data_IF_391314426903
#
_entry.id   IF_391314426903
#
_cell.length_a   1.000
_cell.length_b   1.000
_cell.length_c   1.000
_cell.angle_alpha   90.00
_cell.angle_beta   90.00
_cell.angle_gamma   90.00
#
_symmetry.space_group_name_H-M   'P 1'
#
loop_
_entity.id
_entity.type
_entity.pdbx_description
1 polymer ?
#
# COMPACT_ATOMS: atom_id res chain seq x y z
N UNK A 1 -6.79 8.24 -20.57
CA UNK A 1 -6.33 7.52 -21.16
C UNK A 1 -6.80 5.85 -20.98
N UNK A 2 -6.64 5.15 -21.92
CA UNK A 2 -7.12 3.45 -21.69
C UNK A 2 -5.22 3.03 -21.98
N UNK A 3 -5.05 2.45 -20.65
CA UNK A 3 -4.19 1.09 -20.66
C UNK A 3 -4.28 -0.07 -20.92
N UNK A 4 -3.81 -0.72 -22.22
CA UNK A 4 -4.06 -1.93 -21.75
C UNK A 4 -2.70 -2.90 -21.98
N UNK A 5 -2.94 -3.78 -20.81
CA UNK A 5 -1.66 -4.83 -20.42
C UNK A 5 -2.19 -6.11 -20.67
N UNK A 6 -1.26 -7.27 -21.24
CA UNK A 6 -1.76 -8.66 -20.70
C UNK A 6 -1.24 -9.32 -19.51
N UNK A 7 -1.58 -9.96 -18.84
CA UNK A 7 -1.62 -10.86 -18.21
C UNK A 7 0.10 -10.89 -17.35
N UNK A 8 1.23 -11.30 -18.34
CA UNK A 8 2.24 -11.74 -18.10
C UNK A 8 3.48 -9.83 -18.26
N UNK A 9 2.75 -9.11 -19.07
CA UNK A 9 3.01 -7.70 -18.86
C UNK A 9 2.84 -7.27 -17.80
N UNK A 10 1.80 -7.23 -16.96
CA UNK A 10 1.38 -6.39 -15.82
C UNK A 10 1.90 -7.22 -14.78
N UNK A 11 2.35 -8.75 -15.03
CA UNK A 11 3.43 -8.75 -13.74
C UNK A 11 4.50 -8.48 -14.16
N UNK A 12 5.03 -8.80 -14.82
CA UNK A 12 6.91 -8.10 -14.90
C UNK A 12 6.50 -6.60 -14.58
N UNK A 13 5.84 -5.75 -15.04
CA UNK A 13 5.33 -4.53 -14.35
C UNK A 13 5.39 -4.41 -13.02
N UNK A 14 4.72 -5.74 -12.76
CA UNK A 14 4.95 -5.31 -11.14
C UNK A 14 5.99 -5.74 -10.33
N UNK A 15 6.83 -6.32 -11.04
CA UNK A 15 8.12 -7.13 -10.57
C UNK A 15 8.88 -6.00 -10.71
N UNK A 16 8.85 -5.41 -11.60
CA UNK A 16 9.96 -4.37 -12.04
C UNK A 16 9.76 -3.14 -11.21
N UNK A 17 8.54 -2.65 -10.75
CA UNK A 17 8.32 -1.46 -10.27
C UNK A 17 7.59 -1.68 -9.43
N UNK A 18 7.66 -1.01 -8.01
CA UNK A 18 6.87 -0.39 -6.74
C UNK A 18 5.28 0.09 -7.57
N UNK A 19 4.39 -0.19 -6.54
CA UNK A 19 3.03 0.68 -7.14
C UNK A 19 3.00 2.05 -7.13
N UNK A 20 3.61 2.68 -6.35
CA UNK A 20 3.78 4.27 -6.29
C UNK A 20 4.17 4.65 -7.64
N UNK A 21 5.51 4.07 -8.17
CA UNK A 21 6.21 4.35 -9.89
C UNK A 21 4.50 3.74 -11.06
N UNK A 22 4.04 2.75 -10.49
CA UNK A 22 3.51 2.85 -11.81
C UNK A 22 1.79 3.53 -11.55
N UNK A 23 1.46 3.56 -10.28
CA UNK A 23 0.18 5.00 -10.45
C UNK A 23 0.84 6.20 -10.79
N UNK A 24 1.94 6.58 -10.43
CA UNK A 24 2.33 8.06 -11.41
C UNK A 24 2.55 7.87 -12.72
N UNK A 25 2.98 6.98 -13.43
CA UNK A 25 3.48 6.46 -14.76
C UNK A 25 1.75 6.29 -15.31
N UNK A 26 0.90 5.55 -14.95
CA UNK A 26 -0.25 5.28 -15.19
C UNK A 26 -1.46 6.43 -15.38
N UNK A 27 -1.36 7.22 -14.51
CA UNK A 27 -2.14 8.31 -13.49
C UNK A 27 -3.00 7.69 -13.36
N UNK A 28 -2.96 6.59 -12.50
CA UNK A 28 -3.87 5.92 -12.20
C UNK A 28 -3.99 6.04 -10.11
N UNK A 29 -5.13 4.96 -9.43
CA UNK A 29 -5.22 4.60 -8.25
C UNK A 29 -4.86 3.68 -7.81
N UNK A 30 -3.70 3.24 -6.22
CA UNK A 30 -3.07 2.23 -6.08
C UNK A 30 -4.31 1.37 -5.81
N UNK A 31 -5.67 1.87 -5.41
CA UNK A 31 -6.75 1.27 -5.40
C UNK A 31 -7.26 0.49 -6.69
N UNK A 32 -7.39 1.16 -7.93
CA UNK A 32 -7.56 0.53 -9.25
C UNK A 32 -6.62 -0.92 -9.31
N UNK A 33 -5.18 -0.14 -9.47
CA UNK A 33 -4.10 -1.61 -9.44
C UNK A 33 -4.55 -2.62 -8.32
N UNK A 34 -4.83 -2.45 -7.65
CA UNK A 34 -5.05 -3.98 -6.31
C UNK A 34 -6.16 -4.48 -7.31
N UNK A 35 -7.21 -3.63 -7.10
CA UNK A 35 -8.66 -4.48 -7.98
C UNK A 35 -8.15 -5.02 -9.49
N UNK A 36 -7.43 -4.85 -10.04
CA UNK A 36 -6.75 -5.11 -11.11
C UNK A 36 -6.11 -6.46 -10.76
N UNK A 37 -5.33 -6.27 -10.03
CA UNK A 37 -4.48 -7.26 -9.45
C UNK A 37 -5.09 -8.66 -9.04
N UNK A 38 -6.33 -8.50 -8.50
CA UNK A 38 -6.94 -9.40 -7.72
C UNK A 38 -7.99 -9.78 -9.03
N UNK A 39 -8.36 -8.82 -9.82
CA UNK A 39 -8.84 -9.93 -11.16
C UNK A 39 -8.13 -10.41 -12.17
N UNK A 40 -7.01 -10.37 -11.71
CA UNK A 40 -6.08 -10.76 -12.86
C UNK A 40 -5.30 -12.18 -12.16
N UNK A 41 -5.88 -12.78 -11.16
CA UNK A 41 -5.17 -13.64 -9.95
C UNK A 41 -3.54 -13.34 -9.83
N UNK A 42 -3.00 -11.99 -10.01
CA UNK A 42 -1.75 -12.02 -9.70
C UNK A 42 -0.92 -11.99 -8.64
N UNK A 43 -0.07 -12.59 -8.23
CA UNK A 43 0.66 -12.60 -6.39
C UNK A 43 1.34 -11.72 -6.83
N UNK A 44 1.01 -10.63 -5.59
CA UNK A 44 1.79 -9.51 -5.44
C UNK A 44 3.07 -9.81 -4.47
N UNK A 45 4.07 -9.02 -5.21
CA UNK A 45 5.12 -8.89 -4.09
C UNK A 45 4.90 -8.42 -2.63
N UNK A 46 5.62 -9.25 -1.29
CA UNK A 46 5.67 -9.01 -0.28
C UNK A 46 6.30 -7.38 -0.09
N UNK A 47 5.37 -6.48 0.97
CA UNK A 47 5.96 -5.71 0.95
C UNK A 47 7.45 -5.53 1.38
N UNK A 48 8.62 -6.21 1.80
CA UNK A 48 9.54 -6.80 2.14
C UNK A 48 10.52 -7.30 0.87
N UNK A 49 9.57 -7.36 0.12
CA UNK A 49 10.57 -7.62 -1.55
C UNK A 49 11.13 -6.31 -2.02
N UNK A 50 10.61 -5.41 -2.14
CA UNK A 50 11.18 -3.90 -2.58
C UNK A 50 12.50 -3.59 -1.83
N UNK A 51 12.55 -3.33 -0.47
CA UNK A 51 13.20 -3.34 0.15
C UNK A 51 14.69 -4.55 -0.04
N UNK A 52 14.50 -5.47 -0.24
CA UNK A 52 15.79 -6.35 -0.64
C UNK A 52 16.22 -5.52 -2.32
N UNK A 53 15.33 -6.02 -2.78
CA UNK A 53 15.33 -5.57 -4.23
C UNK A 53 16.45 -3.88 -4.44
N UNK A 54 15.91 -3.16 -3.17
CA UNK A 54 16.33 -1.78 -3.77
C UNK A 54 18.43 -2.05 -2.67
N UNK A 55 17.97 -2.98 -1.90
CA UNK A 55 19.22 -3.38 -0.95
C UNK A 55 20.29 -4.33 -1.80
N UNK A 56 19.83 -4.89 -3.46
CA UNK A 56 20.88 -5.44 -4.09
C UNK A 56 20.51 -7.28 -3.46
N UNK A 57 19.75 -7.51 -2.54
CA UNK A 57 19.25 -9.28 -2.30
C UNK A 57 19.34 -9.29 -3.45
N UNK A 58 19.77 -10.61 -3.64
CA UNK A 58 19.07 -11.71 -4.35
C UNK A 58 17.58 -11.70 -4.33
N UNK A 59 16.73 -11.66 -4.85
CA UNK A 59 15.31 -11.63 -4.72
C UNK A 59 14.61 -13.10 -5.68
N UNK A 60 14.22 -13.85 -4.95
CA UNK A 60 13.55 -15.50 -6.13
C UNK A 60 11.85 -14.74 -6.53
N UNK A 61 11.93 -14.43 -7.71
CA UNK A 61 10.77 -13.67 -8.45
C UNK A 61 10.18 -15.14 -8.84
N UNK A 62 8.85 -15.63 -7.87
CA UNK A 62 8.58 -16.58 -8.35
C UNK A 62 7.84 -16.78 -9.92
N UNK A 63 7.81 -17.79 -10.59
CA UNK A 63 7.75 -18.11 -11.40
C UNK A 63 6.02 -17.77 -11.90
N UNK A 64 5.76 -17.60 -13.11
CA UNK A 64 3.97 -16.92 -13.15
C UNK A 64 3.46 -18.41 -13.03
N UNK A 65 2.18 -18.48 -12.61
CA UNK A 65 1.22 -19.28 -12.49
C UNK A 65 0.81 -19.61 -13.73
N UNK A 66 0.67 -20.62 -14.67
CA UNK A 66 -0.06 -20.73 -15.68
C UNK A 66 -1.69 -19.98 -15.53
N UNK A 67 -1.55 -19.35 -16.92
CA UNK A 67 -3.34 -18.60 -17.28
C UNK A 67 -4.26 -19.48 -16.38
N UNK A 68 -4.75 -19.13 -15.76
CA UNK A 68 -6.40 -19.55 -15.69
C UNK A 68 -7.17 -19.22 -17.12
N UNK A 69 -8.03 -20.57 -16.96
CA UNK A 69 -8.43 -20.47 -18.56
C UNK A 69 -10.05 -19.86 -18.50
N UNK A 70 -10.06 -18.37 -17.60
CA UNK A 70 -11.41 -17.11 -18.00
C UNK A 70 -10.51 -16.07 -17.62
N UNK A 71 -8.94 -15.79 -17.80
CA UNK A 71 -8.25 -14.68 -17.77
C UNK A 71 -8.51 -14.10 -19.49
N UNK A 72 -9.38 -12.98 -19.19
CA UNK A 72 -9.67 -12.18 -20.49
C UNK A 72 -8.76 -11.05 -21.02
N UNK A 73 -7.86 -11.70 -21.71
CA UNK A 73 -6.92 -10.69 -22.19
C UNK A 73 -7.80 -9.40 -23.12
N UNK A 74 -7.02 -8.32 -23.45
CA UNK A 74 -6.03 -7.36 -22.31
C UNK A 74 -6.99 -7.10 -21.11
N UNK A 75 -6.24 -6.97 -20.07
CA UNK A 75 -6.22 -6.42 -18.99
C UNK A 75 -6.70 -4.84 -19.16
N UNK A 76 -7.41 -4.06 -18.78
CA UNK A 76 -8.09 -2.58 -19.50
C UNK A 76 -8.01 -2.02 -17.87
N UNK A 77 -7.08 -0.73 -17.94
CA UNK A 77 -6.86 0.16 -17.12
C UNK A 77 -7.86 1.43 -17.18
N UNK A 78 -9.02 1.77 -17.22
CA UNK A 78 -9.37 3.08 -17.67
C UNK A 78 -8.86 4.17 -16.87
N UNK A 79 -8.38 4.95 -16.90
CA UNK A 79 -7.47 6.25 -15.79
C UNK A 79 -9.08 7.74 -16.45
N UNK A 80 -9.93 7.46 -16.38
CA UNK A 80 -10.49 8.90 -17.56
C UNK A 80 -11.85 8.70 -16.21
N UNK A 81 -12.16 7.53 -15.51
CA UNK A 81 -13.25 8.04 -14.33
C UNK A 81 -12.63 8.03 -12.78
N UNK A 82 -12.14 9.14 -12.40
CA UNK A 82 -12.01 9.38 -11.11
C UNK A 82 -13.93 8.68 -10.80
N UNK A 83 -13.60 7.40 -10.24
CA UNK A 83 -14.47 6.64 -9.68
C UNK A 83 -14.89 7.30 -8.32
N UNK A 84 -15.53 8.21 -8.10
CA UNK A 84 -16.06 8.87 -6.25
C UNK A 84 -16.67 7.27 -5.80
N UNK A 85 -16.20 7.02 -5.45
CA UNK A 85 -16.62 6.16 -3.94
C UNK A 85 -16.67 6.76 -3.00
N UNK A 86 -17.81 7.62 -2.89
CA UNK A 86 -18.08 8.45 -1.66
C UNK A 86 -18.65 6.66 -0.65
N UNK A 87 -17.62 6.58 0.37
CA UNK A 87 -18.22 6.54 1.25
C UNK A 87 -16.97 7.27 2.87
N UNK A 88 -17.43 8.52 2.94
CA UNK A 88 -17.32 8.89 3.75
C UNK A 88 -17.93 8.34 4.91
N UNK A 89 -17.39 7.07 5.95
CA UNK A 89 -17.21 6.90 7.06
C UNK A 89 -17.12 7.99 8.23
N UNK A 90 -17.57 8.93 8.58
CA UNK A 90 -16.99 9.90 9.21
C UNK A 90 -18.03 9.39 10.97
N UNK A 91 -17.73 8.36 11.65
CA UNK A 91 -18.25 8.10 12.35
C UNK A 91 -18.17 9.08 13.50
N UNK A 92 -19.37 10.31 13.74
CA UNK A 92 -19.21 10.93 14.81
C UNK A 92 -19.22 10.15 15.51
N UNK A 93 -17.87 10.99 16.45
CA UNK A 93 -17.57 10.25 18.00
C UNK A 93 -18.33 11.34 18.52
N UNK A 94 -19.73 11.22 18.95
CA UNK A 94 -20.56 12.28 19.76
C UNK A 94 -19.74 13.38 20.87
N UNK A 95 -19.68 14.62 21.09
CA UNK A 95 -18.71 15.53 22.09
C UNK A 95 -19.74 15.33 23.08
N UNK A 96 -20.44 14.69 23.56
CA UNK A 96 -21.19 15.40 25.22
C UNK A 96 -20.66 14.08 25.88
N UNK A 97 -19.21 14.20 26.40
CA UNK A 97 -18.80 13.56 27.78
C UNK A 97 -18.16 14.69 29.10
N UNK A 98 -18.79 15.98 28.75
CA UNK A 98 -18.17 16.54 30.23
C UNK A 98 -18.07 16.26 31.15
N UNK A 99 -16.97 16.28 31.84
CA UNK A 99 -16.97 16.09 32.93
C UNK A 99 -15.58 16.92 33.91
N UNK A 100 -15.75 18.24 34.07
CA UNK A 100 -14.61 18.95 34.94
C UNK A 100 -13.99 18.15 36.20
N UNK A 101 -12.84 18.33 36.54
CA UNK A 101 -12.05 18.82 37.49
C UNK A 101 -10.80 18.59 37.41
N UNK A 102 -10.56 20.58 37.65
CA UNK A 102 -9.37 21.24 37.56
C UNK A 102 -8.79 20.62 39.23
N UNK A 103 -7.93 20.58 39.46
CA UNK A 103 -6.62 21.48 40.32
C UNK A 103 -5.28 21.04 40.23
N UNK A 104 -4.18 21.93 40.32
CA UNK A 104 -3.27 22.03 39.74
C UNK A 104 -2.02 21.88 41.20
N UNK A 105 -0.44 21.58 40.68
CA UNK A 105 0.57 21.55 41.34
C UNK A 105 1.44 21.03 40.09
N UNK A 106 2.63 21.59 39.54
CA UNK A 106 3.76 22.00 39.64
C UNK A 106 4.60 22.00 41.04
N UNK A 107 5.57 21.18 40.67
CA UNK A 107 6.88 21.86 39.57
C UNK A 107 8.27 20.54 39.94
N UNK A 108 9.23 20.69 39.20
CA UNK A 108 10.28 20.52 39.36
C UNK A 108 11.44 19.58 38.82
N UNK A 109 11.98 19.33 38.00
CA UNK A 109 12.91 18.42 37.69
C UNK A 109 14.12 18.64 38.14
N UNK A 110 15.30 17.33 38.60
CA UNK A 110 15.96 17.43 37.19
C UNK A 110 16.56 16.03 37.38
N UNK A 111 16.95 15.95 35.86
CA UNK A 111 18.65 15.36 35.36
C UNK A 111 18.86 14.09 36.16
N UNK A 112 19.81 13.48 35.51
CA UNK A 112 20.85 12.45 35.65
C UNK A 112 20.45 10.98 36.46
N UNK A 113 20.82 9.72 36.67
CA UNK A 113 22.22 9.11 35.16
C UNK A 113 21.51 7.77 35.36
N UNK A 114 21.41 7.43 33.76
CA UNK A 114 22.12 6.10 33.56
C UNK A 114 23.47 5.44 33.46
N UNK A 115 23.77 4.14 34.13
CA UNK A 115 24.57 3.87 33.85
C UNK A 115 24.52 1.97 33.28
N UNK A 116 24.57 2.09 31.94
CA UNK A 116 25.31 1.04 31.31
C UNK A 116 26.14 0.18 31.94
N UNK A 117 26.58 -0.98 31.72
CA UNK A 117 27.05 -2.05 31.79
C UNK A 117 27.24 -3.21 32.38
N UNK A 118 27.22 -4.73 33.07
CA UNK A 118 27.66 -5.34 31.76
C UNK A 118 28.79 -6.60 33.11
N UNK A 119 28.28 -7.31 33.40
CA UNK A 119 29.50 -8.69 33.41
C UNK A 119 28.48 -9.96 33.38
#
# INVERSE_FOLDING_TARGET
>A
MEHRFTRQELYDRVWSKPMSHLVVELRTTTSNLSTLLRRADIPKPSSGHWMRKEFGKPVEQPPLPPAPSGCVEPLVLDTEKPSIKRKLRYTKADPDAVSVSVDPQQVLAPLLKIPCKSR
#
